data_IF_146698570801
#
_entry.id   IF_146698570801
#
_cell.length_a   1.000
_cell.length_b   1.000
_cell.length_c   1.000
_cell.angle_alpha   90.00
_cell.angle_beta   90.00
_cell.angle_gamma   90.00
#
_symmetry.space_group_name_H-M   'P 1'
#
loop_
_entity.id
_entity.type
_entity.pdbx_description
1 polymer ?
#
# COMPACT_ATOMS: atom_id res chain seq x y z
N UNK A 1 -33.36 -26.33 9.29
CA UNK A 1 -32.34 -26.34 8.68
C UNK A 1 -32.44 -25.37 7.97
N UNK A 2 -31.45 -24.60 7.87
CA UNK A 2 -30.93 -23.45 7.03
C UNK A 2 -29.12 -23.05 7.76
N UNK A 3 -28.57 -23.63 7.46
CA UNK A 3 -27.40 -23.22 7.61
C UNK A 3 -26.90 -21.58 6.71
N UNK A 4 -27.02 -20.58 7.07
CA UNK A 4 -26.63 -19.23 6.46
C UNK A 4 -25.33 -19.42 5.43
N UNK A 5 -25.54 -19.79 4.45
CA UNK A 5 -23.99 -20.08 3.82
C UNK A 5 -23.59 -18.69 3.47
N UNK A 6 -22.48 -18.30 4.66
CA UNK A 6 -21.48 -17.03 4.07
C UNK A 6 -21.13 -17.37 2.93
N UNK A 7 -21.42 -15.51 2.51
CA UNK A 7 -20.74 -15.11 1.10
C UNK A 7 -19.32 -15.63 1.31
N UNK A 8 -18.43 -16.38 0.23
CA UNK A 8 -17.09 -15.99 0.25
C UNK A 8 -16.70 -15.06 -1.13
N UNK A 9 -16.04 -13.71 -0.38
CA UNK A 9 -15.24 -13.16 -1.52
C UNK A 9 -14.98 -13.55 -2.96
N UNK A 10 -14.58 -15.21 -3.38
CA UNK A 10 -14.74 -15.05 -4.29
C UNK A 10 -15.92 -15.26 -4.75
N UNK A 11 -16.79 -15.37 -4.68
CA UNK A 11 -18.45 -15.48 -5.12
C UNK A 11 -19.38 -13.90 -5.37
N UNK A 12 -18.60 -12.95 -4.07
CA UNK A 12 -18.93 -11.77 -4.01
C UNK A 12 -18.27 -11.16 -5.58
N UNK A 13 -16.82 -11.21 -5.55
CA UNK A 13 -15.98 -10.59 -6.72
C UNK A 13 -16.88 -10.79 -8.64
N UNK A 14 -17.49 -12.25 -8.07
CA UNK A 14 -18.35 -12.73 -9.65
C UNK A 14 -19.84 -11.96 -9.56
N UNK A 15 -20.24 -11.18 -8.58
CA UNK A 15 -21.50 -9.99 -8.34
C UNK A 15 -21.04 -8.91 -9.31
N UNK A 16 -19.74 -8.94 -8.49
CA UNK A 16 -19.56 -7.24 -9.13
C UNK A 16 -18.43 -6.92 -10.51
N UNK A 17 -18.71 -8.42 -11.20
CA UNK A 17 -18.34 -8.22 -13.16
C UNK A 17 -16.96 -8.97 -12.46
N UNK A 18 -16.61 -10.02 -12.11
CA UNK A 18 -15.61 -10.25 -12.24
C UNK A 18 -16.40 -12.08 -12.83
N UNK A 19 -15.40 -11.88 -14.05
CA UNK A 19 -15.77 -13.34 -14.88
C UNK A 19 -14.97 -14.84 -14.24
N UNK A 20 -15.54 -15.91 -14.38
CA UNK A 20 -14.97 -16.97 -13.92
C UNK A 20 -14.19 -18.00 -15.14
N UNK A 21 -12.52 -17.70 -15.47
CA UNK A 21 -12.32 -18.04 -16.22
C UNK A 21 -11.77 -19.69 -16.23
N UNK A 22 -11.89 -20.13 -15.34
CA UNK A 22 -10.79 -21.52 -15.01
C UNK A 22 -11.36 -21.76 -13.19
N UNK A 23 -10.91 -22.69 -12.91
CA UNK A 23 -10.77 -23.51 -11.41
C UNK A 23 -10.45 -22.19 -10.68
N UNK A 24 -11.17 -21.97 -9.55
CA UNK A 24 -11.03 -20.62 -8.69
C UNK A 24 -9.95 -19.47 -9.50
N UNK A 25 -10.38 -19.57 -10.44
CA UNK A 25 -9.92 -18.23 -11.39
C UNK A 25 -10.62 -16.97 -11.83
N UNK A 26 -10.49 -16.35 -11.55
CA UNK A 26 -11.69 -14.73 -12.04
C UNK A 26 -11.27 -13.90 -12.80
N UNK A 27 -11.20 -13.33 -13.89
CA UNK A 27 -10.65 -11.98 -14.18
C UNK A 27 -11.76 -10.90 -14.90
N UNK A 28 -11.50 -9.65 -14.75
CA UNK A 28 -11.86 -8.78 -15.31
C UNK A 28 -10.71 -7.40 -15.58
N UNK A 29 -11.41 -7.45 -17.12
CA UNK A 29 -10.15 -6.74 -18.03
C UNK A 29 -8.74 -7.61 -17.94
N UNK A 30 -8.03 -6.93 -17.94
CA UNK A 30 -6.57 -7.23 -17.87
C UNK A 30 -6.45 -8.05 -16.19
N UNK A 31 -6.89 -7.50 -15.46
CA UNK A 31 -6.82 -8.43 -13.98
C UNK A 31 -7.35 -9.50 -13.74
N UNK A 32 -6.51 -10.92 -13.40
CA UNK A 32 -7.03 -12.09 -13.18
C UNK A 32 -6.60 -12.43 -11.49
N UNK A 33 -7.46 -13.10 -10.79
CA UNK A 33 -7.86 -13.15 -9.93
C UNK A 33 -7.51 -14.72 -9.29
N UNK A 34 -6.78 -15.52 -8.64
CA UNK A 34 -6.99 -17.40 -8.48
C UNK A 34 -6.46 -17.19 -6.94
N UNK A 35 -7.42 -18.11 -6.81
CA UNK A 35 -6.98 -18.26 -4.99
C UNK A 35 -6.03 -19.84 -5.19
N UNK A 36 -4.62 -20.22 -5.12
CA UNK A 36 -3.99 -21.12 -4.95
C UNK A 36 -4.01 -21.75 -3.26
N UNK A 37 -4.51 -23.20 -2.86
CA UNK A 37 -4.59 -24.00 -1.93
C UNK A 37 -3.27 -24.89 -1.65
N UNK A 38 -2.80 -24.75 -1.21
CA UNK A 38 -1.15 -25.20 -0.63
C UNK A 38 -1.69 -25.61 0.63
N UNK A 39 -0.11 -25.18 1.64
CA UNK A 39 -0.38 -25.46 3.04
C UNK A 39 -1.54 -24.26 3.76
N UNK A 40 -1.69 -23.29 2.88
CA UNK A 40 -2.46 -22.42 3.09
C UNK A 40 -3.47 -21.51 2.10
N UNK A 41 -4.16 -20.69 2.35
CA UNK A 41 -5.00 -20.58 1.40
C UNK A 41 -4.79 -18.50 0.75
N UNK A 42 -4.03 -18.90 -0.32
CA UNK A 42 -3.48 -17.97 -0.95
C UNK A 42 -4.20 -17.35 -2.31
N UNK A 43 -4.13 -15.82 -2.04
CA UNK A 43 -4.53 -15.32 -3.49
C UNK A 43 -3.41 -14.77 -4.48
N UNK A 44 -3.64 -14.92 -5.46
CA UNK A 44 -2.31 -14.45 -6.68
C UNK A 44 -3.26 -13.50 -7.65
N UNK A 45 -2.80 -12.16 -7.81
CA UNK A 45 -3.45 -11.41 -8.17
C UNK A 45 -1.95 -11.12 -9.51
N UNK A 46 -2.76 -11.23 -10.70
CA UNK A 46 -1.88 -11.28 -11.76
C UNK A 46 -2.43 -10.02 -12.83
N UNK A 47 -1.10 -9.31 -13.35
CA UNK A 47 -1.71 -7.85 -13.85
C UNK A 47 -1.02 -8.40 -15.12
N UNK A 48 -0.69 -7.42 -16.20
CA UNK A 48 0.07 -7.55 -17.46
C UNK A 48 1.41 -7.04 -17.51
N UNK A 49 2.15 -6.71 -16.38
CA UNK A 49 3.33 -6.32 -15.56
C UNK A 49 3.64 -7.08 -14.24
N UNK A 50 2.66 -7.38 -13.29
CA UNK A 50 3.14 -7.82 -12.11
C UNK A 50 2.11 -9.16 -11.66
N UNK A 51 2.98 -9.92 -11.11
CA UNK A 51 2.37 -11.45 -10.58
C UNK A 51 2.58 -11.34 -9.05
N UNK A 52 1.31 -10.89 -8.36
CA UNK A 52 1.36 -10.03 -6.33
C UNK A 52 0.71 -11.68 -5.94
N UNK A 53 0.87 -12.01 -4.40
CA UNK A 53 0.60 -12.98 -3.53
C UNK A 53 0.02 -12.48 -2.52
N UNK A 54 -0.90 -12.21 -2.01
CA UNK A 54 -1.68 -11.71 -0.73
C UNK A 54 -2.28 -13.67 0.20
N UNK A 55 -1.78 -13.46 1.67
CA UNK A 55 -1.97 -14.26 2.28
C UNK A 55 -3.74 -14.17 2.82
N UNK A 56 -4.19 -12.76 2.84
CA UNK A 56 -5.64 -12.14 3.49
C UNK A 56 -6.55 -11.71 2.76
N UNK A 57 -7.26 -11.70 2.38
CA UNK A 57 -8.51 -10.85 1.65
C UNK A 57 -8.07 -9.78 1.83
N UNK A 58 -8.59 -9.08 2.53
CA UNK A 58 -8.20 -7.35 2.85
C UNK A 58 -7.29 -7.07 2.19
N UNK A 59 -5.97 -7.64 1.73
CA UNK A 59 -4.78 -6.74 1.14
C UNK A 59 -5.26 -7.23 -0.46
N UNK A 60 -5.82 -8.05 -0.97
CA UNK A 60 -6.17 -8.34 -2.36
C UNK A 60 -7.53 -7.27 -2.48
N UNK A 61 -8.50 -7.18 -1.55
CA UNK A 61 -9.37 -6.35 -2.09
C UNK A 61 -8.81 -4.94 -2.01
N UNK A 62 -8.06 -4.15 -1.63
CA UNK A 62 -7.23 -3.16 -1.50
C UNK A 62 -6.17 -3.06 -2.46
N UNK A 63 -5.56 -3.72 -2.84
CA UNK A 63 -4.53 -3.70 -4.18
C UNK A 63 -5.84 -3.72 -5.07
N UNK A 64 -7.07 -4.40 -5.77
CA UNK A 64 -8.04 -4.15 -6.33
C UNK A 64 -8.43 -3.27 -6.37
N UNK A 65 -9.10 -2.52 -5.23
CA UNK A 65 -9.18 -1.07 -5.25
C UNK A 65 -8.27 0.02 -5.63
N UNK A 66 -7.05 0.21 -5.72
CA UNK A 66 -5.59 0.70 -6.05
C UNK A 66 -5.41 0.17 -7.33
N UNK A 67 -5.67 -0.49 -8.36
CA UNK A 67 -5.62 -1.10 -9.40
C UNK A 67 -7.07 -0.84 -10.41
N UNK A 68 -8.13 0.28 -9.74
CA UNK A 68 -9.73 0.70 -10.05
C UNK A 68 -10.09 -0.51 -10.73
N UNK A 69 -10.18 -1.97 -10.22
CA UNK A 69 -10.27 -3.12 -10.80
C UNK A 69 -11.96 -3.30 -9.57
N UNK A 70 -11.78 -2.63 -8.49
CA UNK A 70 -13.49 -2.59 -8.10
C UNK A 70 -13.37 -0.75 -7.71
N UNK A 71 -14.48 -0.55 -7.59
CA UNK A 71 -15.08 0.63 -7.47
C UNK A 71 -15.95 0.88 -5.55
N UNK A 72 -15.85 2.29 -5.36
CA UNK A 72 -16.65 2.61 -3.92
C UNK A 72 -17.66 1.82 -3.86
N UNK A 73 -19.00 1.78 -4.94
CA UNK A 73 -20.07 1.52 -5.12
C UNK A 73 -20.35 -0.33 -5.08
N UNK A 74 -18.79 -1.08 -5.64
CA UNK A 74 -18.78 -2.64 -5.28
C UNK A 74 -17.84 -2.58 -3.74
N UNK A 75 -17.46 -1.64 -3.52
CA UNK A 75 -17.03 -1.79 -1.90
C UNK A 75 -18.05 -1.57 -0.88
N UNK A 76 -19.11 -0.46 -1.35
CA UNK A 76 -20.53 -0.74 -0.86
C UNK A 76 -21.41 -1.74 -1.09
N UNK A 77 -21.37 -2.65 -1.87
CA UNK A 77 -22.34 -3.74 -2.31
C UNK A 77 -21.40 -5.15 -1.78
N UNK A 78 -19.85 -4.78 -1.25
CA UNK A 78 -19.60 -5.91 -0.64
C UNK A 78 -19.70 -6.00 0.91
N UNK A 79 -19.84 -4.91 1.46
CA UNK A 79 -20.18 -4.40 2.63
C UNK A 79 -21.67 -5.35 2.73
N UNK A 80 -22.75 -4.73 2.22
CA UNK A 80 -24.15 -5.14 2.35
C UNK A 80 -24.18 -7.07 2.41
N UNK A 81 -23.11 -7.69 1.67
CA UNK A 81 -22.69 -8.66 1.61
C UNK A 81 -22.01 -9.57 3.25
N UNK A 82 -21.74 -8.61 3.82
CA UNK A 82 -21.04 -8.84 5.03
C UNK A 82 -19.77 -9.26 5.32
N UNK A 83 -19.29 -8.56 3.88
CA UNK A 83 -17.65 -8.72 3.53
C UNK A 83 -17.21 -7.15 3.38
N UNK A 84 -16.98 -6.23 4.56
CA UNK A 84 -16.86 -4.52 5.06
C UNK A 84 -15.04 -4.85 4.99
N UNK A 85 -14.77 -3.94 3.90
CA UNK A 85 -13.17 -3.83 3.62
C UNK A 85 -12.73 -2.07 3.92
N UNK A 86 -14.15 -1.30 4.06
CA UNK A 86 -13.86 0.00 4.06
C UNK A 86 -12.46 0.54 5.35
N UNK A 87 -12.70 -0.20 6.30
CA UNK A 87 -11.55 0.98 7.31
C UNK A 87 -10.24 0.51 6.94
N UNK A 88 -10.45 -0.45 6.57
CA UNK A 88 -8.90 -1.18 6.06
C UNK A 88 -8.17 -0.67 4.80
N UNK A 89 -9.17 -0.15 4.13
CA UNK A 89 -8.93 0.71 3.00
C UNK A 89 -8.70 2.55 3.13
N UNK A 90 -9.51 3.31 3.97
CA UNK A 90 -9.46 4.09 4.39
C UNK A 90 -8.04 4.89 5.21
N UNK A 91 -8.19 3.74 6.27
CA UNK A 91 -6.37 3.81 7.17
C UNK A 91 -5.38 3.80 6.32
N UNK A 92 -5.27 3.03 5.41
CA UNK A 92 -4.03 2.96 4.26
C UNK A 92 -3.81 4.46 3.92
N UNK A 93 -5.08 4.62 2.91
CA UNK A 93 -4.75 6.46 2.49
C UNK A 93 -5.09 7.48 3.10
N UNK A 94 -5.72 7.62 4.87
CA UNK A 94 -5.17 8.89 5.24
C UNK A 94 -3.63 8.76 6.26
N UNK A 95 -3.18 7.47 6.57
CA UNK A 95 -1.82 7.29 6.99
C UNK A 95 -0.66 7.91 6.03
N UNK A 96 -0.85 7.23 5.10
CA UNK A 96 -0.24 8.00 3.72
C UNK A 96 0.30 9.36 3.27
N UNK A 97 -1.44 9.71 3.12
CA UNK A 97 -1.21 11.51 2.61
C UNK A 97 -0.82 11.93 3.85
N UNK A 98 -1.20 11.79 4.99
CA UNK A 98 -0.11 12.65 6.01
C UNK A 98 1.00 12.50 6.32
N UNK A 99 1.58 10.88 6.14
CA UNK A 99 3.15 11.01 6.23
C UNK A 99 3.75 11.45 5.16
N UNK A 100 3.56 11.74 4.02
CA UNK A 100 3.58 12.10 2.75
C UNK A 100 3.57 13.74 2.81
N UNK A 101 2.55 13.93 3.51
CA UNK A 101 2.39 15.43 3.96
C UNK A 101 3.18 15.77 4.75
N UNK A 102 3.63 14.97 5.80
CA UNK A 102 4.51 15.12 6.88
C UNK A 102 6.24 15.93 5.87
N UNK A 103 6.42 14.79 5.42
CA UNK A 103 7.63 14.34 4.75
C UNK A 103 7.94 15.45 3.83
N UNK A 104 6.84 16.26 3.11
CA UNK A 104 7.07 17.13 2.50
C UNK A 104 7.01 18.43 3.02
N UNK A 105 6.18 18.55 3.82
CA UNK A 105 6.43 20.19 4.55
C UNK A 105 7.38 20.08 5.80
N UNK A 106 7.20 19.02 6.53
CA UNK A 106 8.47 18.99 7.59
C UNK A 106 9.89 18.69 7.30
N UNK A 107 10.26 17.35 6.74
CA UNK A 107 11.07 17.00 6.69
C UNK A 107 12.18 17.22 5.30
N UNK A 108 11.15 17.46 4.22
CA UNK A 108 12.23 18.33 2.96
C UNK A 108 12.94 19.11 3.33
N UNK A 109 12.11 20.46 3.84
CA UNK A 109 12.36 21.68 4.07
C UNK A 109 13.91 21.51 4.72
N UNK A 110 13.81 21.07 5.91
CA UNK A 110 14.80 20.91 6.90
C UNK A 110 16.17 20.29 6.23
N UNK A 111 15.92 18.70 5.43
CA UNK A 111 16.58 18.45 5.14
C UNK A 111 17.52 19.03 3.25
N UNK A 112 16.63 20.06 2.99
CA UNK A 112 17.19 20.80 1.88
C UNK A 112 18.09 21.82 2.55
N UNK A 113 17.95 22.59 3.91
CA UNK A 113 18.75 23.47 4.44
C UNK A 113 19.77 22.67 4.99
N UNK A 114 20.00 21.53 5.33
CA UNK A 114 21.21 20.86 5.45
C UNK A 114 22.03 20.74 4.86
N UNK A 115 21.61 19.83 3.70
CA UNK A 115 22.23 19.98 2.09
C UNK A 115 22.77 21.20 1.69
N UNK A 116 22.45 22.24 1.16
CA UNK A 116 22.37 23.75 1.35
C UNK A 116 24.05 23.61 1.82
N UNK A 117 23.76 23.98 3.26
CA UNK A 117 24.72 24.01 4.39
C UNK A 117 26.10 23.46 4.13
N UNK A 118 25.36 22.07 3.79
CA UNK A 118 26.90 21.03 3.59
C UNK A 118 26.99 20.83 1.77
N UNK A 119 27.10 22.19 1.03
CA UNK A 119 27.67 21.86 -0.36
C UNK A 119 26.72 21.04 -1.85
N UNK A 120 25.93 20.50 -0.96
CA UNK A 120 25.03 19.57 -1.64
C UNK A 120 25.78 18.29 -1.02
N UNK A 121 26.05 17.85 -0.28
CA UNK A 121 26.98 16.69 0.51
C UNK A 121 25.88 15.97 1.48
N UNK A 122 25.88 14.98 1.59
CA UNK A 122 25.72 13.93 2.67
C UNK A 122 26.79 14.55 4.14
N UNK A 123 26.12 14.61 4.89
CA UNK A 123 27.09 15.29 6.20
C UNK A 123 27.88 14.32 6.97
N UNK A 124 26.94 12.69 7.14
CA UNK A 124 27.78 11.49 7.45
C UNK A 124 28.62 10.67 6.46
N UNK A 125 28.18 10.66 5.09
CA UNK A 125 29.16 9.99 4.18
C UNK A 125 30.11 10.49 3.22
N UNK A 126 29.67 12.14 3.35
CA UNK A 126 29.92 13.10 1.88
C UNK A 126 30.22 12.65 0.67
N UNK A 127 29.16 11.96 0.06
CA UNK A 127 28.47 12.14 -0.92
C UNK A 127 27.66 12.51 -1.17
N UNK A 128 28.08 12.96 -2.97
CA UNK A 128 27.35 14.33 -3.30
C UNK A 128 25.85 14.01 -3.72
N UNK A 129 25.20 14.41 -3.76
CA UNK A 129 23.88 14.69 -3.82
C UNK A 129 23.18 15.50 -4.64
N UNK A 130 21.95 15.23 -5.16
CA UNK A 130 22.13 15.32 -6.62
C UNK A 130 20.44 15.90 -6.12
N UNK A 131 19.99 15.92 -5.35
CA UNK A 131 18.74 16.37 -5.05
C UNK A 131 18.01 16.47 -3.12
N UNK A 132 17.39 17.14 -2.56
CA UNK A 132 16.78 16.89 -1.31
C UNK A 132 16.13 15.32 -1.64
N UNK A 133 15.60 14.78 -2.72
CA UNK A 133 14.74 13.70 -2.64
C UNK A 133 15.72 12.59 -2.60
N UNK A 134 17.05 13.07 -3.67
CA UNK A 134 17.92 11.68 -3.51
C UNK A 134 18.33 11.75 -2.24
N UNK A 135 18.66 13.45 -1.52
CA UNK A 135 19.35 12.74 -0.29
C UNK A 135 18.48 12.39 0.96
N UNK A 136 16.96 12.25 1.05
CA UNK A 136 16.12 11.74 1.24
C UNK A 136 16.44 10.17 1.45
N UNK A 137 16.47 10.07 0.20
CA UNK A 137 16.43 8.23 0.22
C UNK A 137 17.52 7.74 0.55
N UNK A 138 18.63 8.55 0.43
CA UNK A 138 19.87 7.87 0.66
C UNK A 138 20.10 7.95 1.88
N UNK A 139 19.48 9.12 2.84
CA UNK A 139 19.51 8.60 4.56
C UNK A 139 18.66 7.42 4.96
N UNK A 140 17.60 7.50 4.64
CA UNK A 140 16.58 6.29 4.31
C UNK A 140 17.03 4.66 4.15
N UNK A 141 18.31 4.60 3.43
CA UNK A 141 18.58 3.86 3.07
C UNK A 141 19.97 2.94 3.59
N UNK A 142 21.14 4.56 3.93
CA UNK A 142 22.10 4.10 4.00
C UNK A 142 22.50 4.60 5.92
N UNK A 143 21.57 5.53 6.28
CA UNK A 143 21.87 6.81 7.38
C UNK A 143 20.57 6.58 8.24
N UNK A 144 19.69 5.56 8.36
CA UNK A 144 18.44 5.46 9.35
C UNK A 144 18.37 6.27 10.37
N UNK A 145 19.37 5.85 11.07
CA UNK A 145 19.57 6.29 12.34
C UNK A 145 19.68 7.91 12.52
N UNK A 146 20.38 8.07 11.72
CA UNK A 146 20.70 9.73 11.36
C UNK A 146 19.16 10.40 10.70
N UNK A 147 18.98 9.60 10.35
CA UNK A 147 17.35 10.20 9.57
C UNK A 147 16.57 10.34 10.91
N UNK A 148 16.33 9.25 11.90
CA UNK A 148 15.30 8.97 12.98
C UNK A 148 15.80 10.08 13.82
N UNK A 149 16.76 10.49 14.50
CA UNK A 149 17.32 11.08 15.06
C UNK A 149 16.81 12.98 14.71
N UNK A 150 17.26 13.08 13.93
CA UNK A 150 16.74 14.59 12.78
C UNK A 150 15.37 14.14 12.92
N UNK A 151 14.57 13.64 12.64
CA UNK A 151 12.95 13.31 12.73
C UNK A 151 12.41 13.99 14.03
N UNK A 152 13.02 13.23 14.98
CA UNK A 152 12.66 13.04 16.46
C UNK A 152 12.95 14.02 16.93
N UNK A 153 14.22 14.85 16.90
CA UNK A 153 14.33 16.83 17.27
C UNK A 153 13.19 17.71 16.54
N UNK A 154 12.96 17.28 15.15
CA UNK A 154 11.70 17.76 14.54
C UNK A 154 10.23 17.79 15.67
N UNK A 155 10.30 16.39 15.97
CA UNK A 155 9.01 16.56 16.34
C UNK A 155 8.92 17.11 18.12
N UNK A 156 9.66 17.51 18.35
CA UNK A 156 9.89 18.00 20.02
C UNK A 156 9.74 16.86 21.37
N UNK A 157 10.17 15.58 20.70
CA UNK A 157 10.00 14.33 21.57
C UNK A 157 11.41 14.49 22.19
N UNK A 158 11.54 15.87 23.65
CA UNK A 158 12.85 15.40 24.47
C UNK A 158 12.66 13.76 25.01
N UNK A 159 13.61 13.18 25.07
CA UNK A 159 13.69 11.51 26.04
C UNK A 159 13.08 12.22 27.38
#
# INVERSE_FOLDING_TARGET
>A
MNSSRRLTLFKALMMIGFQKIGPRTLQKGDIKVSINFSYEVNWELETTDTKEVYSNQKSLVKRLYELRAISNEDLDYLATLGLDFREDIEESTKFSHVAISFINQIVLPQLQKILRENGMRCPVCNRRMMSTSHFYNHLNYFHKEYLEELTSQMIGKTP
#
